data_IF_088802734562
#
_entry.id   IF_088802734562
#
_cell.length_a   1.000
_cell.length_b   1.000
_cell.length_c   1.000
_cell.angle_alpha   90.00
_cell.angle_beta   90.00
_cell.angle_gamma   90.00
#
_symmetry.space_group_name_H-M   'P 1'
#
loop_
_entity.id
_entity.type
_entity.pdbx_description
1 polymer ?
#
# COMPACT_ATOMS: atom_id res chain seq x y z
N UNK A 1 5.88 21.15 -16.69
CA UNK A 1 6.31 19.92 -15.88
C UNK A 1 5.12 18.91 -15.34
N UNK A 2 4.46 18.35 -15.36
CA UNK A 2 3.45 17.45 -15.42
C UNK A 2 3.79 16.94 -14.20
N UNK A 3 3.64 17.26 -13.00
CA UNK A 3 3.64 16.90 -11.86
C UNK A 3 3.22 15.18 -11.33
N UNK A 4 3.79 14.09 -11.04
CA UNK A 4 3.77 12.86 -11.15
C UNK A 4 4.17 12.44 -10.01
N UNK A 5 2.84 12.57 -9.23
CA UNK A 5 2.94 12.14 -8.05
C UNK A 5 1.66 10.67 -7.67
N UNK A 6 1.32 9.88 -7.19
CA UNK A 6 0.63 8.78 -7.08
C UNK A 6 0.66 8.45 -5.61
N UNK A 7 -0.88 7.65 -5.30
CA UNK A 7 -1.29 7.14 -4.26
C UNK A 7 -0.70 7.59 -2.78
N UNK A 8 -0.80 9.03 -2.43
CA UNK A 8 -0.69 9.39 -1.02
C UNK A 8 -1.34 8.73 -0.30
N UNK A 9 -1.35 8.76 1.05
CA UNK A 9 -1.71 8.16 2.64
C UNK A 9 -1.13 9.24 3.40
N UNK A 10 -1.63 9.19 4.66
CA UNK A 10 -1.41 10.33 6.01
C UNK A 10 -1.75 9.47 6.95
N UNK A 11 -0.83 10.02 7.99
CA UNK A 11 -1.02 9.20 9.46
C UNK A 11 -0.57 10.83 10.36
N UNK A 12 -1.45 10.98 11.46
CA UNK A 12 -1.09 12.00 12.33
C UNK A 12 -0.62 11.59 13.63
N UNK A 13 0.79 12.72 13.36
CA UNK A 13 1.31 12.32 15.37
C UNK A 13 1.25 12.60 16.30
N UNK A 14 1.81 12.08 17.20
CA UNK A 14 1.02 12.59 18.95
C UNK A 14 1.06 14.14 18.82
N UNK A 15 2.03 15.05 18.00
CA UNK A 15 1.88 16.64 18.58
C UNK A 15 0.84 17.03 17.68
N UNK A 16 -0.61 15.85 17.10
CA UNK A 16 -1.30 17.07 16.33
C UNK A 16 -1.05 16.81 14.49
N UNK A 17 0.45 17.14 14.68
CA UNK A 17 0.70 17.10 13.01
C UNK A 17 0.28 16.29 12.05
N UNK A 18 0.32 15.93 10.88
CA UNK A 18 0.20 14.96 10.34
C UNK A 18 1.45 14.87 8.81
N UNK A 19 1.80 13.37 8.98
CA UNK A 19 2.77 13.08 7.65
C UNK A 19 2.09 12.47 6.73
N UNK A 20 2.52 13.37 5.42
CA UNK A 20 1.71 12.83 4.00
C UNK A 20 2.47 12.36 3.34
N UNK A 21 2.59 10.88 3.56
CA UNK A 21 3.94 10.47 2.27
C UNK A 21 2.68 9.49 0.63
N UNK A 22 4.06 9.65 -0.60
CA UNK A 22 3.46 9.70 -1.66
C UNK A 22 4.66 9.25 -2.37
N UNK A 23 4.13 8.46 -3.63
CA UNK A 23 5.25 8.57 -4.27
C UNK A 23 5.36 9.53 -5.62
N UNK A 24 6.52 9.66 -5.93
CA UNK A 24 7.06 10.95 -6.52
C UNK A 24 7.88 10.36 -7.80
N UNK A 25 7.88 10.94 -9.09
CA UNK A 25 8.84 10.75 -10.32
C UNK A 25 9.67 11.57 -10.06
N UNK A 26 11.16 11.04 -10.12
CA UNK A 26 12.51 11.71 -10.28
C UNK A 26 12.86 12.22 -11.31
N UNK A 27 13.24 13.55 -11.04
CA UNK A 27 14.17 14.59 -11.97
C UNK A 27 14.69 13.66 -12.75
N UNK A 28 15.92 13.18 -11.94
CA UNK A 28 16.71 12.62 -12.49
C UNK A 28 16.85 11.41 -12.70
N UNK A 29 15.24 10.65 -12.95
CA UNK A 29 15.31 9.17 -13.64
C UNK A 29 13.73 9.56 -13.40
N UNK A 30 13.99 10.04 -14.93
CA UNK A 30 12.05 10.02 -15.49
C UNK A 30 11.92 8.31 -15.26
N UNK A 31 9.95 8.20 -15.44
CA UNK A 31 9.39 6.81 -15.21
C UNK A 31 9.56 5.90 -13.86
N UNK A 32 10.76 6.45 -12.65
CA UNK A 32 10.68 5.64 -11.53
C UNK A 32 10.06 6.77 -10.77
N UNK A 33 9.63 6.16 -9.82
CA UNK A 33 8.78 6.73 -8.70
C UNK A 33 10.00 6.19 -7.53
N UNK A 34 10.35 7.18 -6.13
CA UNK A 34 10.66 7.16 -4.72
C UNK A 34 9.75 7.78 -4.27
N UNK A 35 9.43 7.47 -2.66
CA UNK A 35 9.05 7.36 -1.74
C UNK A 35 9.00 8.91 -1.20
N UNK A 36 8.22 9.99 -1.15
CA UNK A 36 8.22 11.05 -0.48
C UNK A 36 7.62 11.23 1.01
N UNK A 37 8.10 12.26 1.49
CA UNK A 37 7.25 12.41 3.25
C UNK A 37 7.50 14.03 3.12
N UNK A 38 6.01 14.53 3.28
CA UNK A 38 5.72 16.15 3.91
C UNK A 38 4.83 15.93 5.09
N UNK A 39 5.24 17.27 6.15
CA UNK A 39 4.67 17.16 7.36
C UNK A 39 4.08 18.78 6.90
N UNK A 40 2.86 18.54 7.66
CA UNK A 40 1.83 19.61 7.53
C UNK A 40 2.93 20.69 8.50
N UNK A 41 2.19 21.84 8.24
CA UNK A 41 2.77 22.67 9.10
C UNK A 41 1.73 23.55 10.09
N UNK A 42 1.13 22.52 11.23
CA UNK A 42 0.11 22.77 11.70
C UNK A 42 -0.91 21.69 12.23
N UNK A 43 -1.81 21.55 12.78
CA UNK A 43 -2.70 21.16 13.20
C UNK A 43 -3.76 20.50 12.32
N UNK A 44 -3.91 20.95 10.94
CA UNK A 44 -4.88 20.91 9.86
C UNK A 44 -4.47 20.02 9.56
N UNK A 45 -5.14 18.88 9.04
CA UNK A 45 -4.96 18.23 7.79
C UNK A 45 -5.06 18.17 6.51
N UNK A 46 -5.20 19.08 6.44
CA UNK A 46 -5.68 19.75 4.65
C UNK A 46 -4.56 20.60 4.58
N UNK A 47 -3.42 20.94 5.55
CA UNK A 47 -1.74 21.13 5.43
C UNK A 47 -2.22 22.90 5.42
N UNK A 48 -0.75 23.39 4.93
CA UNK A 48 -0.34 23.14 3.76
C UNK A 48 0.46 21.67 4.32
N UNK A 49 1.02 21.38 3.71
CA UNK A 49 2.46 20.50 3.79
C UNK A 49 3.61 20.68 3.05
N UNK A 50 4.65 20.61 3.75
CA UNK A 50 6.05 21.34 3.40
C UNK A 50 6.91 19.69 3.42
N UNK A 51 6.95 19.22 2.40
CA UNK A 51 7.65 18.13 1.52
C UNK A 51 9.33 17.84 2.54
N UNK A 52 9.29 16.92 2.75
CA UNK A 52 10.87 16.82 2.48
C UNK A 52 12.19 16.84 1.24
N UNK A 53 13.34 17.18 1.81
CA UNK A 53 14.11 17.68 0.39
C UNK A 53 14.76 15.80 -0.23
N UNK A 54 14.70 14.50 0.81
CA UNK A 54 15.22 13.29 0.78
C UNK A 54 13.93 12.51 0.57
N UNK A 55 13.88 11.60 -0.31
CA UNK A 55 13.15 10.67 -0.62
C UNK A 55 13.61 9.48 0.70
N UNK A 56 12.09 8.84 1.17
CA UNK A 56 12.17 8.45 2.03
C UNK A 56 12.80 6.83 1.80
N UNK A 57 12.22 6.37 0.77
CA UNK A 57 12.58 5.01 -0.30
C UNK A 57 12.83 4.92 -1.54
N UNK A 58 13.69 4.64 -1.94
CA UNK A 58 14.06 4.54 -3.40
C UNK A 58 15.48 3.29 -3.87
N UNK A 59 14.90 2.33 -3.67
CA UNK A 59 15.81 1.19 -4.31
C UNK A 59 15.79 1.27 -5.71
N UNK A 60 16.83 1.91 -6.04
CA UNK A 60 17.37 2.26 -7.30
C UNK A 60 17.41 1.00 -8.26
N UNK A 61 18.48 -0.22 -8.18
CA UNK A 61 18.61 -1.12 -8.49
C UNK A 61 17.16 -1.78 -8.69
N UNK A 62 16.42 -2.07 -7.89
CA UNK A 62 14.91 -2.44 -7.96
C UNK A 62 13.99 -1.61 -8.45
N UNK A 63 14.48 -0.70 -8.94
CA UNK A 63 12.87 0.32 -10.09
C UNK A 63 12.53 1.09 -9.18
N UNK A 64 12.95 1.67 -7.95
CA UNK A 64 12.34 2.59 -7.08
C UNK A 64 11.26 1.81 -6.16
N UNK A 65 10.09 2.51 -5.39
CA UNK A 65 9.09 2.45 -4.70
C UNK A 65 8.23 3.05 -4.77
N UNK A 66 6.78 2.44 -4.62
CA UNK A 66 5.61 3.30 -4.89
C UNK A 66 4.97 2.64 -4.05
N UNK A 67 3.48 3.24 -3.45
CA UNK A 67 2.61 3.02 -2.62
C UNK A 67 2.69 3.02 -0.93
N UNK A 68 3.46 4.08 -0.70
CA UNK A 68 3.42 4.21 0.71
C UNK A 68 2.00 4.27 1.66
N UNK A 69 2.18 3.23 1.99
CA UNK A 69 0.77 3.59 3.50
C UNK A 69 1.13 3.47 4.87
N UNK A 70 1.73 4.42 5.91
CA UNK A 70 1.77 4.48 7.21
C UNK A 70 0.97 3.98 8.25
N UNK A 71 1.74 3.12 9.37
CA UNK A 71 1.07 2.29 10.30
C UNK A 71 2.01 2.45 11.56
N UNK A 72 1.12 2.54 12.40
CA UNK A 72 1.66 2.88 14.03
C UNK A 72 1.18 1.42 14.75
N UNK A 73 2.11 0.98 15.34
CA UNK A 73 2.07 0.55 15.84
C UNK A 73 1.44 0.34 17.79
N UNK A 74 1.24 -0.56 18.74
CA UNK A 74 0.78 -0.43 19.88
C UNK A 74 1.92 -0.21 20.70
N UNK A 75 2.81 -0.05 20.65
CA UNK A 75 4.19 0.24 20.75
C UNK A 75 4.69 1.64 20.83
N UNK A 76 3.77 2.41 19.86
CA UNK A 76 4.39 3.60 19.63
C UNK A 76 4.77 3.75 18.12
N UNK A 77 5.69 2.62 17.98
CA UNK A 77 6.68 3.18 16.84
C UNK A 77 5.91 3.26 15.65
N UNK A 78 6.62 4.02 14.69
CA UNK A 78 6.17 4.46 13.11
C UNK A 78 6.48 3.69 11.89
N UNK A 79 6.11 2.94 11.11
CA UNK A 79 6.41 2.09 10.39
C UNK A 79 5.97 3.00 9.46
N UNK A 80 6.19 2.74 7.89
CA UNK A 80 6.06 3.05 6.53
C UNK A 80 5.95 1.15 6.05
N UNK A 81 4.64 0.72 5.52
CA UNK A 81 4.64 -0.08 4.21
C UNK A 81 4.58 0.11 3.27
N UNK A 82 5.57 -0.19 1.83
CA UNK A 82 5.46 0.03 0.58
C UNK A 82 5.73 -0.87 -0.10
N UNK A 83 5.88 -0.64 -1.36
CA UNK A 83 6.16 -1.88 -2.69
C UNK A 83 7.22 -1.19 -3.34
N UNK A 84 8.23 -2.18 -3.44
CA UNK A 84 9.42 -1.69 -4.29
C UNK A 84 8.91 -1.83 -6.11
N UNK A 85 8.62 -1.11 -6.74
CA UNK A 85 8.26 -0.89 -7.92
C UNK A 85 9.27 -1.71 -9.09
N UNK A 86 9.37 -2.97 -8.86
CA UNK A 86 10.08 -4.09 -9.87
C UNK A 86 9.62 -3.61 -11.25
N UNK A 87 8.12 -3.54 -10.88
CA UNK A 87 7.42 -3.34 -12.56
C UNK A 87 8.06 -2.76 -13.27
N UNK A 88 8.44 -1.30 -12.97
CA UNK A 88 9.04 -0.20 -13.73
C UNK A 88 10.49 -0.42 -14.42
N UNK A 89 11.24 -1.93 -14.09
CA UNK A 89 12.30 -2.58 -14.78
C UNK A 89 12.08 -3.95 -15.79
N UNK A 90 10.87 -3.92 -15.51
CA UNK A 90 10.03 -5.44 -15.85
C UNK A 90 10.75 -5.81 -17.71
N UNK A 91 10.17 -6.79 -18.18
CA UNK A 91 10.13 -7.57 -19.32
C UNK A 91 8.98 -6.81 -20.35
N UNK A 92 8.01 -6.03 -20.23
CA UNK A 92 6.76 -5.90 -20.71
C UNK A 92 5.60 -6.56 -20.40
N UNK A 93 4.51 -6.05 -20.93
CA UNK A 93 3.15 -7.44 -20.92
C UNK A 93 2.32 -5.82 -19.93
N UNK A 94 1.19 -7.14 -19.04
CA UNK A 94 0.82 -5.82 -18.27
C UNK A 94 1.63 -5.40 -17.00
N UNK A 95 0.87 -3.99 -17.19
CA UNK A 95 2.19 -3.22 -15.90
C UNK A 95 3.65 -3.53 -15.81
N UNK A 96 3.77 -3.59 -17.35
CA UNK A 96 5.16 -3.59 -18.03
C UNK A 96 6.03 -5.09 -17.01
N UNK A 97 4.72 -5.99 -16.74
CA UNK A 97 5.61 -6.78 -15.53
C UNK A 97 5.09 -8.51 -16.17
N UNK A 98 4.32 -8.57 -17.09
CA UNK A 98 3.84 -9.71 -17.40
C UNK A 98 4.28 -10.36 -18.29
N UNK A 99 5.72 -10.21 -19.14
CA UNK A 99 6.41 -10.86 -19.61
C UNK A 99 7.40 -12.01 -19.02
N UNK A 100 7.83 -13.06 -19.14
CA UNK A 100 9.01 -13.46 -17.97
C UNK A 100 10.39 -13.13 -18.68
N UNK A 101 10.54 -13.15 -17.43
CA UNK A 101 11.04 -13.72 -16.35
C UNK A 101 9.83 -12.39 -16.01
N UNK A 102 9.87 -12.70 -14.50
CA UNK A 102 8.93 -11.72 -13.78
C UNK A 102 9.89 -10.75 -12.53
N UNK A 103 9.74 -9.38 -12.93
CA UNK A 103 10.85 -9.17 -11.75
C UNK A 103 9.67 -8.65 -10.60
N UNK A 104 10.61 -9.32 -8.92
CA UNK A 104 9.56 -9.13 -7.84
C UNK A 104 9.46 -7.80 -7.28
N UNK A 105 8.03 -7.75 -7.05
CA UNK A 105 7.82 -6.18 -6.65
C UNK A 105 7.29 -6.39 -4.99
N UNK A 106 8.42 -6.78 -4.02
CA UNK A 106 8.28 -6.76 -3.21
C UNK A 106 7.68 -5.80 -2.10
N UNK A 107 6.49 -6.11 -1.21
CA UNK A 107 6.01 -5.66 -0.12
C UNK A 107 7.77 -4.98 1.01
N UNK A 108 7.73 -3.60 1.07
CA UNK A 108 8.86 -3.72 2.58
C UNK A 108 8.08 -2.79 3.59
N UNK A 109 8.70 -3.18 5.00
CA UNK A 109 8.09 -2.68 6.04
C UNK A 109 9.70 -1.79 7.05
N UNK A 110 9.59 -0.62 6.63
CA UNK A 110 10.31 0.32 7.12
C UNK A 110 10.10 0.95 8.37
N UNK A 111 10.71 0.44 9.39
CA UNK A 111 10.51 1.16 10.70
C UNK A 111 10.81 2.22 10.93
N UNK A 112 10.09 3.74 11.63
CA UNK A 112 11.05 5.15 11.58
C UNK A 112 10.91 5.73 12.94
N UNK A 113 11.54 6.49 13.14
CA UNK A 113 11.49 7.21 14.77
C UNK A 113 10.39 7.78 14.78
N UNK A 114 10.01 8.40 16.11
CA UNK A 114 8.69 8.74 16.65
C UNK A 114 8.35 10.35 15.61
N UNK A 115 9.40 10.84 14.61
CA UNK A 115 8.72 12.14 13.55
C UNK A 115 7.91 11.23 12.42
N UNK A 116 8.40 10.18 12.54
CA UNK A 116 7.49 9.22 11.33
C UNK A 116 8.02 9.84 9.41
N UNK A 117 9.20 10.42 9.35
CA UNK A 117 10.04 10.40 8.55
C UNK A 117 11.39 10.13 8.76
N UNK A 118 11.77 10.03 9.48
CA UNK A 118 13.64 9.50 9.91
C UNK A 118 13.18 7.72 9.96
N UNK A 119 14.06 6.79 8.76
CA UNK A 119 13.85 5.66 8.88
C UNK A 119 15.21 5.61 10.39
N UNK A 120 14.73 4.15 10.39
CA UNK A 120 15.39 3.56 11.61
C UNK A 120 15.86 2.34 11.08
N UNK A 121 17.47 1.74 11.08
CA UNK A 121 17.74 0.60 10.73
C UNK A 121 17.05 -0.03 8.87
N UNK A 122 17.27 -0.86 8.37
CA UNK A 122 17.14 -1.40 7.24
C UNK A 122 15.58 -2.10 6.71
N UNK A 123 15.11 -1.33 5.80
CA UNK A 123 13.71 -2.15 5.32
C UNK A 123 13.45 -3.40 5.67
N UNK A 124 12.33 -4.45 6.13
CA UNK A 124 12.57 -5.84 5.96
C UNK A 124 11.07 -5.95 5.01
N UNK A 125 11.32 -7.05 4.00
CA UNK A 125 10.47 -7.67 3.08
C UNK A 125 9.69 -8.57 4.03
N UNK A 126 8.31 -7.78 3.68
CA UNK A 126 7.20 -8.91 4.63
C UNK A 126 6.02 -9.73 3.46
N UNK A 127 6.32 -9.67 2.41
CA UNK A 127 5.55 -10.32 1.43
C UNK A 127 6.20 -9.64 0.07
N UNK A 128 5.94 -10.98 -1.29
CA UNK A 128 6.72 -10.85 -2.37
C UNK A 128 5.40 -11.38 -3.15
N UNK A 129 5.55 -10.84 -4.78
CA UNK A 129 4.28 -11.57 -5.41
C UNK A 129 4.41 -13.04 -5.56
N UNK A 130 3.60 -13.50 -5.83
CA UNK A 130 3.58 -14.97 -5.94
C UNK A 130 3.31 -15.13 -7.87
N UNK A 131 2.89 -17.01 -8.07
CA UNK A 131 2.29 -17.09 -9.52
C UNK A 131 1.07 -16.46 -9.30
N UNK A 132 0.11 -16.75 -8.12
CA UNK A 132 -1.07 -16.51 -8.20
C UNK A 132 -1.51 -15.41 -8.47
N UNK A 133 -0.54 -14.04 -7.86
CA UNK A 133 -0.69 -12.73 -8.17
C UNK A 133 -0.14 -12.71 -9.11
N UNK A 134 0.43 -12.92 -10.13
CA UNK A 134 0.34 -12.53 -11.62
C UNK A 134 2.03 -11.77 -11.40
N UNK A 135 1.28 -10.23 -12.03
CA UNK A 135 2.64 -9.45 -12.30
C UNK A 135 3.55 -8.80 -11.18
N UNK A 136 2.32 -8.36 -10.27
CA UNK A 136 2.84 -7.87 -9.07
C UNK A 136 1.52 -7.78 -7.82
N UNK A 137 2.23 -7.72 -6.85
CA UNK A 137 1.15 -7.15 -5.46
C UNK A 137 1.95 -5.54 -5.23
N UNK A 138 0.83 -5.27 -4.89
CA UNK A 138 0.94 -3.67 -4.67
C UNK A 138 -0.21 -2.91 -3.48
N UNK A 139 -0.26 -1.23 -3.40
CA UNK A 139 -1.13 -0.56 -2.17
C UNK A 139 -1.08 -1.57 -1.26
N UNK A 140 -0.12 -1.93 -0.55
CA UNK A 140 -0.07 -2.40 0.96
C UNK A 140 -0.42 -1.49 1.76
N UNK A 141 -1.60 -2.25 2.59
CA UNK A 141 -2.15 -1.49 3.59
C UNK A 141 -2.04 -2.59 5.20
N UNK A 142 -1.52 -1.74 6.37
CA UNK A 142 -1.92 -2.81 7.13
C UNK A 142 -3.17 -2.37 8.67
N UNK A 143 -3.77 -3.06 9.30
CA UNK A 143 -4.02 -3.23 10.50
C UNK A 143 -3.85 -4.11 11.33
N UNK A 144 -4.00 -3.62 12.88
CA UNK A 144 -4.00 -4.84 13.80
C UNK A 144 -5.16 -4.97 14.55
N UNK A 145 -6.09 -6.57 14.81
CA UNK A 145 -6.68 -6.43 15.12
C UNK A 145 -6.79 -6.56 16.85
N UNK A 146 -7.43 -6.39 17.75
CA UNK A 146 -7.77 -6.75 19.40
C UNK A 146 -7.33 -7.63 20.03
N UNK A 147 -7.11 -9.01 19.25
CA UNK A 147 -6.65 -10.40 19.40
C UNK A 147 -5.13 -10.24 19.07
N UNK A 148 -4.23 -8.81 18.57
CA UNK A 148 -2.94 -9.05 18.43
C UNK A 148 -2.52 -9.80 17.17
N UNK A 149 -3.92 -10.39 15.70
CA UNK A 149 -3.17 -10.75 14.72
C UNK A 149 -3.58 -9.11 13.31
N UNK A 150 -2.13 -9.34 12.73
CA UNK A 150 -1.70 -8.42 11.54
C UNK A 150 -2.35 -8.52 10.55
N UNK A 151 -2.52 -8.05 9.96
CA UNK A 151 -3.40 -7.63 8.31
C UNK A 151 -2.98 -7.34 7.78
N UNK A 152 -2.21 -7.81 6.24
CA UNK A 152 -1.59 -6.78 4.96
C UNK A 152 -2.83 -6.96 4.20
N UNK A 153 -3.07 -5.62 3.74
CA UNK A 153 -3.94 -6.03 2.79
C UNK A 153 -3.54 -5.39 1.15
N UNK A 154 -3.26 -5.92 0.53
CA UNK A 154 -2.81 -5.43 -0.94
C UNK A 154 -3.65 -5.50 -2.07
N UNK A 155 -3.19 -5.01 -2.94
CA UNK A 155 -3.27 -5.36 -4.46
C UNK A 155 -3.25 -6.40 -5.36
N UNK A 156 -3.49 -7.48 -5.92
CA UNK A 156 -2.58 -7.97 -6.94
C UNK A 156 -3.38 -8.09 -8.33
N UNK A 157 -2.75 -8.45 -9.50
CA UNK A 157 -2.10 -8.35 -11.10
C UNK A 157 -2.37 -6.87 -10.99
N UNK A 158 -2.66 -6.28 -11.98
CA UNK A 158 -2.26 -5.32 -13.02
C UNK A 158 -3.39 -4.03 -13.02
N UNK A 159 -3.70 -3.28 -12.18
CA UNK A 159 -4.65 -2.47 -12.15
C UNK A 159 -5.63 -1.98 -13.54
N UNK A 160 -4.86 -1.83 -14.42
CA UNK A 160 -5.82 -2.18 -15.71
C UNK A 160 -6.55 -3.68 -16.40
N UNK A 161 -6.43 -4.59 -15.65
CA UNK A 161 -6.53 -6.50 -15.94
C UNK A 161 -7.86 -6.14 -15.18
N UNK A 162 -8.75 -6.88 -15.60
CA UNK A 162 -9.93 -7.48 -15.02
C UNK A 162 -9.63 -8.22 -13.60
N UNK A 163 -8.45 -8.81 -13.89
CA UNK A 163 -7.97 -9.62 -12.60
C UNK A 163 -7.54 -9.30 -11.38
N UNK A 164 -7.28 -7.68 -11.26
CA UNK A 164 -7.23 -6.72 -10.05
C UNK A 164 -8.05 -6.78 -9.24
N UNK A 165 -7.42 -7.00 -8.03
CA UNK A 165 -8.10 -7.55 -6.72
C UNK A 165 -7.92 -7.11 -5.49
N UNK A 166 -8.56 -6.82 -4.45
CA UNK A 166 -8.34 -7.09 -3.03
C UNK A 166 -8.20 -8.10 -2.45
N UNK A 167 -7.03 -8.18 -2.04
CA UNK A 167 -6.58 -9.24 -1.38
C UNK A 167 -6.14 -9.21 -0.20
N UNK A 168 -5.64 -10.01 0.86
CA UNK A 168 -4.98 -9.37 2.40
C UNK A 168 -4.22 -11.23 2.86
N UNK A 169 -3.39 -10.73 3.48
CA UNK A 169 -2.46 -11.78 4.21
C UNK A 169 -2.68 -11.69 6.13
N UNK A 170 -2.33 -12.65 6.62
CA UNK A 170 -2.52 -12.33 8.14
C UNK A 170 -1.27 -13.21 8.87
N UNK A 171 -0.75 -12.49 9.58
CA UNK A 171 -0.05 -13.28 10.35
C UNK A 171 -0.11 -12.16 12.03
N UNK A 172 0.69 -13.41 13.19
CA UNK A 172 0.84 -12.72 14.90
C UNK A 172 1.97 -12.00 14.86
N UNK A 173 2.81 -11.40 14.04
CA UNK A 173 4.10 -10.81 13.78
C UNK A 173 3.72 -10.21 12.50
N UNK A 174 4.23 -8.50 13.01
CA UNK A 174 4.38 -7.67 11.87
C UNK A 174 5.40 -7.44 11.01
N UNK A 175 6.47 -8.24 11.36
CA UNK A 175 7.36 -9.06 9.97
C UNK A 175 7.55 -10.30 9.41
N UNK A 176 5.76 -10.83 10.19
CA UNK A 176 5.38 -12.11 9.12
C UNK A 176 6.28 -13.14 9.86
N UNK A 177 6.11 -14.37 9.13
CA UNK A 177 5.53 -14.97 7.84
C UNK A 177 4.30 -14.42 7.94
N UNK A 178 3.65 -13.64 6.63
CA UNK A 178 2.14 -13.18 6.41
C UNK A 178 1.46 -15.15 5.59
N UNK A 179 0.45 -15.54 6.23
CA UNK A 179 -0.28 -16.60 5.50
C UNK A 179 -1.62 -15.91 4.24
N UNK A 180 -1.36 -15.43 3.16
CA UNK A 180 -2.34 -15.47 2.23
C UNK A 180 -3.63 -15.67 2.76
N UNK A 181 -4.96 -15.29 2.11
CA UNK A 181 -6.27 -15.58 2.49
C UNK A 181 -5.95 -16.26 1.03
N UNK A 182 -6.92 -17.04 0.72
CA UNK A 182 -7.36 -18.45 -0.06
C UNK A 182 -8.05 -17.34 -1.33
N UNK A 183 -9.27 -16.73 -0.89
CA UNK A 183 -10.04 -16.10 -2.25
C UNK A 183 -9.61 -14.40 -2.01
N UNK A 184 -9.32 -13.71 -2.94
CA UNK A 184 -9.65 -12.01 -2.72
C UNK A 184 -10.58 -11.62 -1.95
N UNK A 185 -10.60 -10.83 -1.56
CA UNK A 185 -11.90 -10.07 -0.47
C UNK A 185 -13.00 -9.08 -1.27
N UNK A 186 -11.90 -8.63 -2.70
CA UNK A 186 -12.95 -7.70 -3.40
C UNK A 186 -12.67 -8.24 -4.64
N UNK A 187 -13.02 -8.48 -6.00
CA UNK A 187 -12.64 -9.14 -7.27
C UNK A 187 -13.51 -8.88 -8.34
N UNK A 188 -13.21 -8.47 -9.52
CA UNK A 188 -14.22 -8.07 -10.55
C UNK A 188 -15.45 -9.01 -11.07
N UNK A 189 -16.85 -8.79 -11.13
CA UNK A 189 -18.15 -9.02 -10.85
C UNK A 189 -18.98 -9.02 -8.95
N UNK A 190 -18.11 -9.03 -7.99
CA UNK A 190 -18.83 -8.58 -6.77
C UNK A 190 -19.11 -7.33 -6.61
N UNK A 191 -20.75 -7.44 -6.61
CA UNK A 191 -20.99 -6.36 -6.34
C UNK A 191 -20.97 -5.36 -7.59
N UNK A 192 -20.83 -5.71 -8.72
CA UNK A 192 -20.81 -5.23 -10.24
C UNK A 192 -19.58 -4.03 -10.14
N UNK A 193 -18.69 -4.58 -9.44
CA UNK A 193 -17.36 -4.09 -9.22
C UNK A 193 -16.27 -5.03 -10.13
N UNK A 194 -15.77 -3.62 -11.18
CA UNK A 194 -14.77 -4.40 -11.77
C UNK A 194 -13.08 -3.46 -11.68
N UNK A 195 -12.16 -4.77 -11.57
CA UNK A 195 -10.71 -4.18 -11.11
C UNK A 195 -10.85 -3.35 -9.86
N UNK A 196 -11.54 -3.39 -8.55
CA UNK A 196 -11.44 -3.51 -7.58
C UNK A 196 -9.97 -3.47 -6.71
N UNK A 197 -9.24 -2.38 -5.71
CA UNK A 197 -8.04 -2.40 -5.64
C UNK A 197 -7.20 -0.87 -4.71
N UNK A 198 -6.24 -1.03 -4.15
CA UNK A 198 -5.78 0.13 -3.62
C UNK A 198 -6.52 0.68 -2.65
N UNK A 199 -6.81 -0.39 -1.57
CA UNK A 199 -7.52 -0.58 0.15
C UNK A 199 -7.30 -0.09 0.87
N UNK A 200 -7.69 1.23 1.76
CA UNK A 200 -6.94 1.08 3.00
C UNK A 200 -8.12 0.85 3.62
N UNK A 201 -7.88 0.72 4.77
CA UNK A 201 -9.08 -0.19 6.10
C UNK A 201 -9.09 0.94 7.03
N UNK A 202 -10.10 1.06 7.80
CA UNK A 202 -10.15 1.76 9.12
C UNK A 202 -9.02 1.06 10.03
N UNK A 203 -8.57 1.84 11.16
CA UNK A 203 -7.90 0.90 12.21
C UNK A 203 -8.67 0.29 13.07
N UNK A 204 -10.24 0.28 13.16
CA UNK A 204 -10.69 -0.51 14.37
C UNK A 204 -11.13 -1.64 13.27
N UNK A 205 -10.54 -1.81 11.85
CA UNK A 205 -11.41 -2.87 11.13
C UNK A 205 -12.84 -3.42 10.43
N UNK A 206 -13.14 -2.36 11.03
CA UNK A 206 -14.75 -1.95 10.50
C UNK A 206 -15.19 -1.91 9.15
N UNK A 207 -14.31 -0.82 8.50
CA UNK A 207 -14.45 -0.17 6.63
C UNK A 207 -13.58 0.00 6.21
N UNK A 208 -13.53 0.38 4.81
CA UNK A 208 -12.32 0.65 4.25
C UNK A 208 -13.14 0.91 3.16
N UNK A 209 -11.88 1.83 2.17
CA UNK A 209 -12.10 2.23 0.95
C UNK A 209 -11.23 1.99 0.09
N UNK A 210 -11.73 1.48 -1.43
CA UNK A 210 -10.82 0.94 -2.17
C UNK A 210 -11.31 1.55 -3.68
N UNK A 211 -10.64 1.61 -4.60
CA UNK A 211 -11.01 2.06 -6.03
C UNK A 211 -11.79 0.94 -6.79
N UNK A 212 -12.29 1.09 -7.72
CA UNK A 212 -12.35 0.12 -9.30
C UNK A 212 -13.11 1.01 -10.37
N UNK A 213 -12.64 0.26 -11.59
CA UNK A 213 -12.77 1.13 -13.15
C UNK A 213 -14.66 1.15 -12.81
N UNK A 214 -14.18 2.38 -13.02
CA UNK A 214 -16.29 3.27 -13.29
C UNK A 214 -16.34 4.02 -14.65
N UNK A 215 -15.55 3.43 -15.86
CA UNK A 215 -15.59 3.73 -17.28
C UNK A 215 -14.10 4.26 -17.61
N UNK A 216 -13.97 5.10 -17.91
CA UNK A 216 -12.76 6.22 -18.51
C UNK A 216 -12.14 6.54 -16.85
N UNK A 217 -12.56 6.20 -15.82
CA UNK A 217 -11.83 6.84 -14.32
C UNK A 217 -11.91 5.62 -13.59
N UNK A 218 -11.79 5.96 -12.38
CA UNK A 218 -11.32 4.60 -11.30
C UNK A 218 -11.77 5.85 -10.03
N UNK A 219 -13.13 5.36 -9.59
CA UNK A 219 -14.02 5.68 -8.62
C UNK A 219 -13.65 4.87 -7.33
N UNK A 220 -13.56 5.69 -6.53
CA UNK A 220 -14.00 5.58 -4.88
C UNK A 220 -15.19 4.42 -4.55
N UNK A 221 -15.02 3.75 -3.71
CA UNK A 221 -15.90 2.76 -3.26
C UNK A 221 -15.60 3.04 -1.54
N UNK A 222 -17.09 2.31 -1.20
CA UNK A 222 -16.56 2.06 0.46
C UNK A 222 -17.19 0.95 0.83
N UNK A 223 -17.06 0.37 1.71
CA UNK A 223 -18.05 -1.16 2.14
C UNK A 223 -17.68 -1.13 3.72
N UNK A 224 -18.24 -2.14 4.53
CA UNK A 224 -18.26 -2.67 5.84
C UNK A 224 -17.24 -4.01 5.40
N UNK A 225 -16.71 -4.36 6.53
CA UNK A 225 -16.27 -5.38 6.64
C UNK A 225 -16.39 -6.46 8.02
N UNK A 226 -16.50 -7.26 8.06
CA UNK A 226 -15.92 -8.16 9.20
C UNK A 226 -15.11 -9.23 9.39
N UNK A 227 -14.34 -9.22 10.66
CA UNK A 227 -13.09 -10.20 10.95
C UNK A 227 -13.29 -11.02 11.80
N UNK A 228 -13.46 -12.32 11.11
CA UNK A 228 -14.00 -13.49 11.69
C UNK A 228 -12.28 -13.86 13.05
N UNK A 229 -12.83 -14.65 13.66
CA UNK A 229 -11.86 -15.21 14.76
C UNK A 229 -10.86 -15.67 14.09
N UNK A 230 -11.06 -16.49 13.23
CA UNK A 230 -10.27 -17.97 12.12
C UNK A 230 -9.53 -16.96 11.12
N UNK A 231 -9.27 -15.70 11.31
CA UNK A 231 -8.64 -14.45 10.47
C UNK A 231 -9.32 -14.35 8.97
N UNK A 232 -10.61 -15.37 8.53
CA UNK A 232 -11.51 -14.08 7.83
C UNK A 232 -12.42 -13.17 7.92
N UNK A 233 -12.30 -12.61 6.21
CA UNK A 233 -12.50 -11.39 6.31
C UNK A 233 -13.67 -11.48 5.29
N UNK A 234 -14.89 -10.79 5.57
CA UNK A 234 -16.29 -11.14 4.61
C UNK A 234 -16.62 -9.44 4.87
N UNK A 235 -17.33 -8.85 3.32
CA UNK A 235 -18.28 -7.91 3.00
C UNK A 235 -19.12 -8.10 4.39
N UNK A 236 -19.64 -6.78 4.70
CA UNK A 236 -20.59 -6.69 5.12
C UNK A 236 -21.10 -5.08 5.20
N UNK A 237 -22.42 -4.94 5.84
CA UNK A 237 -23.58 -3.70 5.10
C UNK A 237 -23.21 -2.63 6.07
N UNK A 238 -23.15 -1.95 5.42
CA UNK A 238 -22.42 -0.81 5.62
C UNK A 238 -24.09 0.25 6.68
#
# INVERSE_FOLDING_TARGET
MNVNHYAPDVIQREDGRFVLYYAGELKSWIRHHCIGAAVSNGTSPLGPYIPRNESLACPRDQGGAIDPSPFRDIDGKFYVVYKVDGNSIGHGGNCNNGKKPIVPTPIMLQELENDGVTPTGDPVQILTNEKVDGPLVEAPNIIRSDEGVYYLFFSSHCFTSSKYNVKYAYSTSLRGPYTRAERALFQSGDFGLKSPGGATVSPNGTQMVFHANCGKYRCMYAAAINISVNSTITPAAL
#
